data_IF_201813718008
#
_entry.id   IF_201813718008
#
_cell.length_a   1.000
_cell.length_b   1.000
_cell.length_c   1.000
_cell.angle_alpha   90.00
_cell.angle_beta   90.00
_cell.angle_gamma   90.00
#
_symmetry.space_group_name_H-M   'P 1'
#
loop_
_entity.id
_entity.type
_entity.pdbx_description
1 polymer ?
#
# COMPACT_ATOMS: atom_id res chain seq x y z
N UNK A 1 -7.54 16.55 -22.31
CA UNK A 1 -7.72 16.83 -20.95
C UNK A 1 -7.56 16.27 -19.76
N UNK A 2 -7.03 16.57 -18.87
CA UNK A 2 -7.36 16.38 -17.47
C UNK A 2 -8.68 15.22 -17.52
N UNK A 3 -9.75 15.81 -17.83
CA UNK A 3 -10.75 14.79 -17.29
C UNK A 3 -10.87 13.47 -18.13
N UNK A 4 -10.39 13.19 -19.60
CA UNK A 4 -9.90 12.27 -20.08
C UNK A 4 -8.91 11.42 -19.89
N UNK A 5 -8.46 11.32 -18.39
CA UNK A 5 -7.07 11.15 -18.37
C UNK A 5 -6.85 10.32 -16.82
N UNK A 6 -7.20 8.90 -16.80
CA UNK A 6 -6.70 8.13 -15.48
C UNK A 6 -5.12 8.58 -14.89
N UNK A 7 -4.68 8.92 -13.78
CA UNK A 7 -3.69 9.53 -13.14
C UNK A 7 -3.39 8.61 -11.73
N UNK A 8 -2.40 7.92 -12.26
CA UNK A 8 -1.74 6.91 -10.89
C UNK A 8 -0.29 8.14 -10.50
N UNK A 9 0.00 8.18 -9.09
CA UNK A 9 0.82 8.89 -8.80
C UNK A 9 1.19 7.87 -7.41
N UNK A 10 2.47 7.30 -7.17
CA UNK A 10 2.73 6.77 -6.16
C UNK A 10 4.34 6.62 -6.16
N UNK A 11 4.81 6.27 -4.87
CA UNK A 11 6.19 6.18 -4.20
C UNK A 11 6.46 4.79 -4.78
N UNK A 12 7.84 4.25 -4.36
CA UNK A 12 8.35 2.84 -4.81
C UNK A 12 8.72 2.38 -3.11
N UNK A 13 8.55 3.17 -2.56
CA UNK A 13 8.76 3.16 -0.54
C UNK A 13 8.59 4.29 0.08
N UNK A 14 8.10 4.25 1.40
CA UNK A 14 8.12 4.90 2.50
C UNK A 14 9.12 5.35 2.82
N UNK A 15 9.26 6.31 4.35
CA UNK A 15 10.24 6.72 4.73
C UNK A 15 11.13 5.62 4.98
N UNK A 16 12.78 6.13 5.05
CA UNK A 16 13.90 5.07 5.38
C UNK A 16 14.69 5.64 6.84
N UNK A 17 14.32 6.37 7.34
CA UNK A 17 15.24 7.14 8.42
C UNK A 17 15.28 6.57 9.76
N UNK A 18 14.64 5.39 9.25
CA UNK A 18 14.54 5.01 11.56
C UNK A 18 14.66 3.80 11.37
N UNK A 19 14.74 3.28 11.94
CA UNK A 19 14.97 1.83 12.49
C UNK A 19 13.97 0.85 13.51
N UNK A 20 12.99 1.70 13.85
CA UNK A 20 11.83 0.67 13.93
C UNK A 20 10.81 0.79 13.34
N UNK A 21 10.32 -0.04 12.68
CA UNK A 21 8.89 -0.50 11.51
C UNK A 21 7.93 0.11 12.33
N UNK A 22 7.41 0.00 13.53
CA UNK A 22 6.43 0.14 14.32
C UNK A 22 6.19 1.98 14.64
N UNK A 23 7.51 2.45 14.50
CA UNK A 23 7.39 3.80 14.73
C UNK A 23 7.10 4.78 13.45
N UNK A 24 7.10 4.43 11.94
CA UNK A 24 7.73 4.99 11.05
C UNK A 24 6.09 4.69 10.04
N UNK A 25 5.76 5.19 9.27
CA UNK A 25 4.73 5.14 8.40
C UNK A 25 5.83 4.50 7.10
N UNK A 26 6.10 3.71 6.83
CA UNK A 26 6.67 2.98 5.85
C UNK A 26 6.02 2.67 4.50
N UNK A 27 4.22 3.43 4.72
CA UNK A 27 3.59 3.40 3.74
C UNK A 27 3.95 4.14 2.46
N UNK A 28 3.87 3.73 1.04
CA UNK A 28 4.29 4.62 -0.01
C UNK A 28 3.18 5.59 -0.10
N UNK A 29 3.00 6.77 -1.15
CA UNK A 29 1.52 7.69 -1.45
C UNK A 29 1.51 6.54 -2.36
N UNK A 30 0.20 6.53 -2.39
CA UNK A 30 -0.67 6.01 -3.65
C UNK A 30 -1.78 7.35 -3.80
N UNK A 31 -1.80 7.50 -5.14
CA UNK A 31 -3.32 8.52 -5.39
C UNK A 31 -3.73 8.00 -6.57
N UNK A 32 -5.10 7.80 -6.99
CA UNK A 32 -5.54 7.80 -8.21
C UNK A 32 -7.05 8.28 -8.01
N UNK A 33 -7.08 8.33 -9.41
CA UNK A 33 -8.18 9.16 -10.40
C UNK A 33 -8.03 8.34 -11.45
N UNK A 34 -9.74 8.16 -11.67
CA UNK A 34 -10.11 7.89 -12.60
C UNK A 34 -10.39 8.34 -14.51
N UNK A 35 -10.74 8.17 -15.41
CA UNK A 35 -11.45 8.84 -16.06
C UNK A 35 -12.64 9.48 -15.81
N UNK A 36 -12.46 10.76 -16.46
CA UNK A 36 -14.12 11.19 -16.30
C UNK A 36 -14.60 12.20 -14.71
N UNK A 37 -13.37 11.40 -13.54
CA UNK A 37 -13.89 12.00 -12.34
C UNK A 37 -12.86 13.25 -12.22
N UNK A 38 -14.18 13.80 -11.53
CA UNK A 38 -13.20 15.64 -11.04
C UNK A 38 -13.79 15.68 -9.67
N UNK A 39 -12.94 15.99 -8.75
CA UNK A 39 -12.85 15.87 -7.20
C UNK A 39 -11.82 17.54 -6.97
N UNK A 40 -12.88 17.98 -5.96
CA UNK A 40 -12.06 19.45 -5.52
C UNK A 40 -11.46 19.14 -4.28
N UNK A 41 -11.52 17.65 -3.57
CA UNK A 41 -10.56 17.73 -2.60
C UNK A 41 -10.53 15.98 -2.91
N UNK A 42 -9.16 15.91 -2.39
CA UNK A 42 -8.72 14.30 -1.92
C UNK A 42 -9.57 13.74 -0.74
N UNK A 43 -10.28 12.34 -1.22
CA UNK A 43 -10.71 11.27 -0.22
C UNK A 43 -9.40 10.42 -0.02
N UNK A 44 -9.54 10.30 1.21
CA UNK A 44 -8.94 9.09 1.73
C UNK A 44 -9.14 7.78 2.32
N UNK A 45 -8.70 6.46 1.48
CA UNK A 45 -9.53 5.36 1.84
C UNK A 45 -8.05 4.59 2.88
N UNK A 46 -9.01 3.92 3.52
CA UNK A 46 -8.12 3.25 4.71
C UNK A 46 -8.19 1.64 4.57
N UNK A 47 -8.76 1.34 2.98
CA UNK A 47 -8.71 -0.28 2.63
C UNK A 47 -7.66 -0.99 3.18
N UNK A 48 -7.52 -2.05 2.82
CA UNK A 48 -6.17 -2.68 3.30
C UNK A 48 -5.49 -3.15 1.70
N UNK A 49 -5.39 -2.54 1.57
CA UNK A 49 -4.58 -2.35 -0.43
C UNK A 49 -3.16 -2.68 -0.24
N UNK A 50 -2.54 -3.25 -1.22
CA UNK A 50 -1.21 -3.37 -1.32
C UNK A 50 -0.79 -3.30 -2.94
N UNK A 51 0.51 -2.91 -2.79
CA UNK A 51 0.94 -2.68 -4.34
C UNK A 51 0.89 -4.71 -5.30
N UNK A 52 0.39 -4.96 -4.40
CA UNK A 52 0.24 -6.85 -5.19
C UNK A 52 -1.17 -6.37 -6.59
N UNK A 53 -1.84 -5.64 -5.76
CA UNK A 53 -3.36 -5.31 -6.22
C UNK A 53 -3.23 -4.20 -7.57
N UNK A 54 -1.77 -3.64 -7.79
CA UNK A 54 -1.94 -2.33 -8.83
C UNK A 54 -1.70 -3.02 -10.28
N UNK A 55 -1.42 -4.60 -10.53
CA UNK A 55 -1.56 -4.71 -12.19
C UNK A 55 -2.94 -4.77 -12.26
N UNK A 56 -4.24 -5.55 -11.52
CA UNK A 56 -5.37 -5.88 -11.44
C UNK A 56 -6.01 -3.84 -11.56
N UNK A 57 -5.55 -3.27 -10.37
CA UNK A 57 -6.30 -1.55 -10.73
C UNK A 57 -5.86 -0.93 -11.66
N UNK A 58 -4.59 -1.42 -12.67
CA UNK A 58 -4.26 -0.45 -13.76
C UNK A 58 -5.00 -1.54 -15.01
N UNK A 59 -5.65 -2.35 -14.70
CA UNK A 59 -6.41 -2.86 -16.28
C UNK A 59 -7.59 -2.55 -16.06
N UNK A 60 -8.19 -2.29 -14.57
CA UNK A 60 -9.98 -1.41 -14.01
C UNK A 60 -9.90 -0.19 -14.85
N UNK A 61 -8.54 0.61 -14.58
CA UNK A 61 -8.48 1.91 -15.16
C UNK A 61 -8.73 1.93 -16.17
N UNK A 62 -8.00 1.37 -17.21
CA UNK A 62 -7.90 1.06 -18.66
C UNK A 62 -9.05 0.56 -19.00
N UNK A 63 -9.64 -0.07 -18.71
CA UNK A 63 -11.41 -0.63 -19.19
C UNK A 63 -12.54 0.81 -18.19
N UNK A 64 -12.08 1.92 -18.04
CA UNK A 64 -12.79 3.03 -17.68
C UNK A 64 -13.25 2.74 -15.79
N UNK A 65 -13.02 2.33 -15.50
CA UNK A 65 -13.47 2.18 -14.03
C UNK A 65 -13.01 3.21 -13.42
N UNK A 66 -13.79 3.96 -12.90
CA UNK A 66 -13.54 5.01 -11.41
C UNK A 66 -12.40 4.89 -10.44
N UNK A 67 -11.90 5.49 -9.71
CA UNK A 67 -10.97 5.46 -8.34
C UNK A 67 -11.75 4.18 -7.80
N UNK A 68 -12.98 4.43 -7.03
CA UNK A 68 -13.45 3.91 -6.21
C UNK A 68 -13.98 2.21 -5.94
N UNK A 69 -13.68 2.14 -7.57
CA UNK A 69 -13.79 0.64 -7.73
C UNK A 69 -12.99 -0.17 -8.41
N UNK A 70 -11.50 0.37 -8.27
CA UNK A 70 -10.16 -0.46 -8.88
C UNK A 70 -9.78 -1.39 -8.12
N UNK A 71 -9.90 -1.01 -6.63
CA UNK A 71 -9.46 -1.97 -5.72
C UNK A 71 -10.92 -2.75 -5.24
N UNK A 72 -10.73 -4.28 -4.76
CA UNK A 72 -11.80 -5.23 -4.51
C UNK A 72 -11.74 -5.01 -2.43
N UNK A 73 -11.01 -4.26 -2.13
CA UNK A 73 -10.76 -4.02 -0.44
C UNK A 73 -11.57 -2.58 -0.29
N UNK A 74 -12.08 -2.85 0.84
CA UNK A 74 -12.84 -1.79 1.09
C UNK A 74 -12.56 -1.35 2.86
N UNK A 75 -12.20 -0.58 3.54
CA UNK A 75 -12.21 0.29 4.53
C UNK A 75 -13.12 -0.79 5.52
N UNK A 76 -12.39 -1.46 6.79
CA UNK A 76 -13.14 -2.24 7.74
C UNK A 76 -12.88 -3.33 7.23
N UNK A 77 -11.84 -4.27 6.38
CA UNK A 77 -11.93 -5.44 5.37
C UNK A 77 -10.72 -6.02 6.53
N UNK A 78 -10.76 -7.03 6.57
CA UNK A 78 -9.44 -7.66 7.38
C UNK A 78 -8.85 -8.73 6.06
N UNK A 79 -7.62 -8.61 6.09
CA UNK A 79 -6.68 -8.85 5.10
C UNK A 79 -5.80 -9.06 5.47
N UNK A 80 -4.79 -9.86 5.27
CA UNK A 80 -3.55 -10.63 5.73
C UNK A 80 -2.59 -10.49 3.92
N UNK A 81 -1.57 -9.49 4.66
CA UNK A 81 -0.74 -9.01 3.94
C UNK A 81 0.61 -9.38 4.59
N UNK A 82 1.54 -9.71 3.82
CA UNK A 82 3.14 -10.02 4.39
C UNK A 82 4.07 -9.11 3.58
N UNK A 83 4.62 -8.56 5.12
CA UNK A 83 5.75 -7.32 4.71
C UNK A 83 7.56 -8.14 5.29
N UNK A 84 8.32 -8.05 4.51
CA UNK A 84 9.55 -8.12 4.88
C UNK A 84 10.44 -6.47 5.36
N UNK A 85 11.08 -6.94 6.70
CA UNK A 85 11.44 -5.93 6.86
C UNK A 85 13.08 -6.54 6.99
N UNK A 86 14.30 -5.04 6.51
CA UNK A 86 15.22 -5.27 7.46
C UNK A 86 15.75 -4.03 7.84
N UNK A 87 16.57 -4.40 8.62
CA UNK A 87 17.57 -3.11 9.16
C UNK A 87 18.47 -2.24 8.73
N UNK A 88 18.59 -0.80 8.87
CA UNK A 88 19.62 -0.51 7.54
C UNK A 88 21.15 -0.61 8.03
N UNK A 89 21.11 -1.11 9.47
CA UNK A 89 22.51 -0.86 10.37
C UNK A 89 22.81 -2.70 9.76
N UNK A 90 21.74 -3.70 9.67
CA UNK A 90 22.13 -5.08 9.55
C UNK A 90 21.31 -5.74 8.60
N UNK A 91 21.32 -5.36 7.10
CA UNK A 91 20.38 -6.37 6.26
C UNK A 91 20.73 -7.33 6.56
N UNK A 92 21.35 -8.28 6.94
CA UNK A 92 21.84 -9.71 6.66
C UNK A 92 20.21 -10.55 6.65
N UNK A 93 19.37 -10.35 7.78
CA UNK A 93 18.28 -10.51 8.11
C UNK A 93 16.87 -9.97 7.95
N UNK A 94 15.77 -10.72 6.91
CA UNK A 94 14.59 -10.10 6.61
C UNK A 94 13.95 -10.64 7.74
N UNK A 95 13.34 -9.71 8.83
CA UNK A 95 11.62 -10.48 9.48
C UNK A 95 10.68 -10.22 8.27
N UNK A 96 9.69 -11.50 8.99
CA UNK A 96 8.50 -11.26 8.04
C UNK A 96 7.32 -10.89 9.07
N UNK A 97 6.84 -9.94 8.87
CA UNK A 97 5.52 -9.14 9.42
C UNK A 97 4.47 -9.69 8.93
N UNK A 98 3.20 -9.92 9.37
CA UNK A 98 1.78 -9.81 8.79
C UNK A 98 0.92 -8.38 9.49
N UNK A 99 0.11 -8.10 8.28
CA UNK A 99 -0.67 -6.61 8.61
C UNK A 99 -2.25 -7.56 8.02
N UNK A 100 -3.07 -7.40 9.62
CA UNK A 100 -4.56 -7.41 8.82
C UNK A 100 -5.10 -6.47 8.52
N UNK A 101 -4.84 -5.14 8.90
CA UNK A 101 -5.73 -4.00 9.03
C UNK A 101 -5.59 -3.20 8.13
N UNK A 102 -6.01 -1.75 8.22
CA UNK A 102 -5.60 -0.58 7.16
C UNK A 102 -3.81 -0.63 7.65
N UNK A 103 -3.36 -0.14 6.52
CA UNK A 103 -1.81 0.41 6.60
C UNK A 103 -1.34 0.95 7.97
N UNK A 104 -1.99 2.18 7.93
CA UNK A 104 -1.83 2.92 9.51
C UNK A 104 -2.28 2.31 10.61
N UNK A 105 -3.16 1.16 10.80
CA UNK A 105 -3.02 0.59 12.37
C UNK A 105 -1.77 -0.60 12.61
N UNK A 106 -1.17 0.43 12.85
CA UNK A 106 -0.08 -0.64 13.18
C UNK A 106 -0.09 -1.86 14.22
N UNK A 107 -1.13 -1.53 14.88
CA UNK A 107 -1.81 -2.78 16.20
C UNK A 107 -2.13 -3.91 15.65
N UNK A 108 -2.13 -4.07 14.04
CA UNK A 108 -2.38 -5.12 13.40
C UNK A 108 -1.31 -5.46 12.39
N UNK A 109 -0.05 -4.98 12.90
CA UNK A 109 0.78 -5.70 12.25
C UNK A 109 1.95 -5.98 13.16
N UNK A 110 2.13 -7.58 12.84
CA UNK A 110 2.44 -8.58 14.11
C UNK A 110 3.50 -9.18 13.28
N UNK A 111 4.58 -9.71 13.69
CA UNK A 111 5.89 -10.71 13.50
C UNK A 111 5.13 -11.68 13.65
N UNK A 112 5.39 -12.75 12.03
CA UNK A 112 5.01 -14.61 11.88
C UNK A 112 6.10 -14.97 12.67
N UNK A 113 7.32 -14.64 13.22
CA UNK A 113 8.41 -15.72 13.79
C UNK A 113 9.44 -16.05 12.51
N UNK A 114 9.02 -15.88 11.49
CA UNK A 114 10.19 -16.47 10.64
C UNK A 114 10.79 -15.08 10.18
N UNK A 115 11.86 -15.35 9.56
CA UNK A 115 13.06 -15.00 9.39
C UNK A 115 14.10 -15.51 8.41
N UNK A 116 14.55 -14.78 7.14
CA UNK A 116 15.28 -15.23 6.26
C UNK A 116 16.41 -14.61 6.24
N UNK A 117 17.86 -15.33 5.77
CA UNK A 117 18.72 -14.84 5.97
C UNK A 117 19.21 -14.56 4.62
N UNK A 118 19.57 -13.28 4.06
CA UNK A 118 20.06 -12.38 2.48
C UNK A 118 21.39 -13.40 2.45
N UNK A 119 21.42 -14.07 1.29
CA UNK A 119 22.33 -14.65 0.06
C UNK A 119 23.14 -13.43 0.13
#
# INVERSE_FOLDING_TARGET
GVDNTAIVIMADHGSHNDTDLRTINQNPILLIKGRGERHDELTVSYAPVSYDDLQQAYQRLLDGEGSDGVFDWHEGDARARRFLWYEMADNSLLTEYEQTGSAEDMTTLVPTGTVYERK
#
